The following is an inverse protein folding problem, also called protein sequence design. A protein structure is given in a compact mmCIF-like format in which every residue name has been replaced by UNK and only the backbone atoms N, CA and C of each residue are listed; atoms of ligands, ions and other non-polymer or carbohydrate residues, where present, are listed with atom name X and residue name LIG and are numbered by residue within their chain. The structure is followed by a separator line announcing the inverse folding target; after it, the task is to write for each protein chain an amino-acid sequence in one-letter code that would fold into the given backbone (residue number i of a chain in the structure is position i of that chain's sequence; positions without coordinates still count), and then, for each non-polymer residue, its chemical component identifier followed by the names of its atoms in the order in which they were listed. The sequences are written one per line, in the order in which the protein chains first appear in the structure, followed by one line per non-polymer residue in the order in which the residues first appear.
data_IF_853660103753
#
_entry.id   IF_853660103753
#
_cell.length_a   1.000
_cell.length_b   1.000
_cell.length_c   1.000
_cell.angle_alpha   90.00
_cell.angle_beta   90.00
_cell.angle_gamma   90.00
#
_symmetry.space_group_name_H-M   'P 1'
#
loop_
_entity.id
_entity.type
_entity.pdbx_description
1 polymer ?
#
# COMPACT_ATOMS: atom_id res chain seq x y z
N UNK A 1 -10.53 -4.73 -0.35
CA UNK A 1 -10.46 -3.87 0.44
C UNK A 1 -10.27 -2.25 -0.01
N UNK A 2 -10.72 -1.24 -0.27
CA UNK A 2 -10.92 -0.11 -0.65
C UNK A 2 -10.09 1.25 -0.18
N UNK A 3 -10.14 1.36 0.87
CA UNK A 3 -9.67 2.28 1.56
C UNK A 3 -8.47 3.44 1.49
N UNK A 4 -7.67 2.80 0.62
CA UNK A 4 -6.03 3.47 -0.08
C UNK A 4 -7.06 4.99 -1.23
N UNK A 5 -7.57 3.45 -2.17
CA UNK A 5 -7.99 4.37 -3.08
C UNK A 5 -8.76 5.04 -2.80
N UNK A 6 -10.01 5.12 -2.09
CA UNK A 6 -10.65 6.19 -1.29
C UNK A 6 -9.92 7.24 -0.72
N UNK A 7 -9.10 6.95 0.53
CA UNK A 7 -8.44 7.95 0.72
C UNK A 7 -7.85 9.25 -0.09
N UNK A 8 -6.89 8.37 -1.28
CA UNK A 8 -6.75 8.96 -2.43
C UNK A 8 -7.75 10.07 -3.34
N UNK A 9 -8.72 9.21 -3.07
CA UNK A 9 -9.99 10.43 -3.88
C UNK A 9 -10.21 11.03 -2.91
N UNK A 10 -10.60 11.30 -1.80
CA UNK A 10 -10.77 12.02 -0.96
C UNK A 10 -9.75 13.55 -1.14
N UNK A 11 -8.39 13.02 -0.96
CA UNK A 11 -6.70 14.33 -0.92
C UNK A 11 -7.43 14.31 -2.38
N UNK A 12 -7.13 13.91 -3.79
CA UNK A 12 -6.96 14.39 -5.27
C UNK A 12 -8.46 15.07 -5.27
N UNK A 13 -9.29 15.19 -4.90
CA UNK A 13 -10.58 15.20 -5.17
C UNK A 13 -11.14 14.84 -6.49
N UNK A 14 -10.43 13.59 -6.96
CA UNK A 14 -11.02 12.93 -8.35
C UNK A 14 -11.17 11.45 -8.06
N UNK A 15 -12.13 10.67 -8.76
CA UNK A 15 -12.09 9.25 -8.67
C UNK A 15 -11.17 8.47 -8.82
N UNK A 16 -10.73 7.99 -8.10
CA UNK A 16 -9.74 6.47 -8.01
C UNK A 16 -10.10 5.21 -7.86
N UNK A 17 -10.01 4.63 -8.67
CA UNK A 17 -10.74 3.08 -8.82
C UNK A 17 -9.36 2.05 -8.51
N UNK A 18 -9.97 1.60 -7.78
CA UNK A 18 -8.76 0.08 -7.93
C UNK A 18 -9.27 -0.61 -8.93
N UNK A 19 -8.24 -1.29 -9.50
CA UNK A 19 -7.76 -1.62 -10.44
C UNK A 19 -7.02 -3.53 -10.19
N UNK A 20 -7.82 -4.35 -9.90
CA UNK A 20 -6.90 -5.79 -9.52
C UNK A 20 -6.38 -6.59 -10.99
N UNK A 21 -5.27 -6.47 -10.63
CA UNK A 21 -4.04 -7.83 -11.56
C UNK A 21 -3.57 -8.76 -10.44
N UNK A 22 -3.37 -9.87 -11.68
CA UNK A 22 -3.18 -10.96 -11.31
C UNK A 22 -1.22 -10.73 -10.77
N UNK A 23 -0.78 -11.37 -9.99
CA UNK A 23 0.58 -11.46 -9.14
C UNK A 23 1.26 -11.87 -10.38
N UNK A 24 1.18 -12.84 -11.28
CA UNK A 24 1.97 -13.09 -12.35
C UNK A 24 1.84 -11.42 -13.58
N UNK A 25 0.72 -11.04 -13.92
CA UNK A 25 0.53 -9.71 -14.73
C UNK A 25 2.02 -8.84 -13.96
N UNK A 26 1.26 -8.40 -12.46
CA UNK A 26 1.88 -7.58 -11.98
C UNK A 26 3.40 -7.94 -12.01
N UNK A 27 4.06 -9.10 -11.40
CA UNK A 27 5.21 -9.34 -11.99
C UNK A 27 6.11 -9.26 -13.52
N UNK A 28 5.50 -9.16 -14.47
CA UNK A 28 6.23 -9.29 -15.54
C UNK A 28 6.31 -7.60 -15.87
N UNK A 29 4.81 -7.09 -15.12
CA UNK A 29 5.55 -5.63 -15.40
C UNK A 29 6.71 -5.31 -14.92
N UNK A 30 6.90 -5.61 -13.21
CA UNK A 30 7.57 -4.93 -12.48
C UNK A 30 9.26 -5.62 -12.89
N UNK A 31 9.19 -6.59 -13.58
CA UNK A 31 10.54 -7.11 -14.35
C UNK A 31 10.36 -5.93 -15.62
N UNK A 32 9.86 -6.08 -16.69
CA UNK A 32 9.96 -5.11 -17.56
C UNK A 32 10.31 -3.41 -17.32
N UNK A 33 10.02 -3.37 -16.14
CA UNK A 33 10.22 -2.03 -15.16
C UNK A 33 11.75 -1.99 -15.18
N UNK A 34 12.48 -2.98 -14.89
CA UNK A 34 14.11 -3.14 -14.05
C UNK A 34 13.87 -3.32 -13.05
N UNK A 35 12.55 -3.41 -12.03
CA UNK A 35 12.90 -3.92 -11.02
C UNK A 35 13.27 -5.20 -10.54
N UNK A 36 14.18 -5.50 -9.17
CA UNK A 36 15.26 -6.39 -8.87
C UNK A 36 14.50 -7.90 -8.58
N UNK A 37 15.07 -8.73 -9.07
CA UNK A 37 13.68 -9.99 -8.55
C UNK A 37 13.81 -10.28 -6.90
N UNK A 38 14.74 -9.48 -6.19
CA UNK A 38 14.68 -9.96 -4.52
C UNK A 38 13.28 -9.09 -4.29
N UNK A 39 13.30 -7.91 -4.95
CA UNK A 39 12.22 -6.88 -4.65
C UNK A 39 10.76 -7.26 -4.89
N UNK A 40 10.89 -7.90 -6.36
CA UNK A 40 9.35 -8.94 -6.45
C UNK A 40 9.19 -9.69 -5.85
N UNK A 41 10.68 -11.08 -5.70
CA UNK A 41 10.01 -11.81 -4.83
C UNK A 41 9.43 -11.41 -3.14
N UNK A 42 9.97 -10.47 -2.52
CA UNK A 42 9.73 -9.82 -1.39
C UNK A 42 7.69 -9.48 -1.59
N UNK A 43 7.72 -8.56 -2.68
CA UNK A 43 6.33 -7.98 -2.79
C UNK A 43 5.18 -9.11 -2.99
N UNK A 44 5.72 -10.19 -3.67
CA UNK A 44 4.57 -11.19 -4.24
C UNK A 44 4.80 -12.49 -2.69
N UNK A 45 5.33 -12.39 -1.85
CA UNK A 45 5.05 -12.91 -0.38
C UNK A 45 4.57 -12.17 0.09
N UNK A 46 4.22 -11.01 0.44
CA UNK A 46 3.14 -9.77 0.64
C UNK A 46 2.32 -9.69 0.25
N UNK A 47 2.17 -9.81 -1.08
CA UNK A 47 0.43 -10.07 -1.90
C UNK A 47 0.01 -11.10 -1.17
N UNK A 48 0.43 -12.43 -0.89
CA UNK A 48 -0.06 -13.59 -1.06
C UNK A 48 -0.07 -13.96 0.32
N UNK A 49 0.74 -13.22 1.65
CA UNK A 49 0.41 -13.21 2.96
C UNK A 49 -0.64 -12.36 2.66
N UNK A 50 -0.80 -11.08 2.90
CA UNK A 50 -2.06 -10.26 3.23
C UNK A 50 -3.56 -10.62 2.48
N UNK A 51 -3.45 -11.38 1.26
CA UNK A 51 -4.75 -11.79 0.68
C UNK A 51 -5.01 -12.94 1.54
N UNK A 52 -4.41 -14.09 1.90
CA UNK A 52 -4.66 -14.64 2.88
C UNK A 52 -5.29 -14.28 4.62
N UNK A 53 -4.02 -13.37 5.14
CA UNK A 53 -4.08 -13.10 6.37
C UNK A 53 -5.12 -11.81 6.76
N UNK A 54 -5.27 -10.55 6.06
CA UNK A 54 -5.58 -9.61 5.70
C UNK A 54 -3.39 -8.70 5.91
N UNK A 55 -3.79 -7.42 6.07
CA UNK A 55 -2.87 -6.41 6.97
C UNK A 55 -3.48 -6.33 8.22
N UNK A 56 -3.24 -7.43 9.17
CA UNK A 56 -3.54 -6.80 10.37
C UNK A 56 -2.68 -6.17 11.48
N UNK A 57 -2.91 -5.05 12.23
CA UNK A 57 -1.92 -4.05 12.91
C UNK A 57 -3.05 -3.66 14.47
N UNK A 58 -2.44 -2.76 14.98
CA UNK A 58 -2.92 -2.06 15.91
C UNK A 58 -2.42 -0.63 16.30
N UNK A 59 -3.39 0.86 15.89
CA UNK A 59 -2.38 1.54 16.10
C UNK A 59 -2.84 1.97 17.36
N UNK A 60 -2.98 1.26 18.77
CA UNK A 60 -2.90 1.50 20.15
C UNK A 60 -1.36 0.91 20.53
N UNK A 61 -0.80 -0.16 19.78
CA UNK A 61 0.56 -0.84 20.12
C UNK A 61 1.40 -0.13 19.30
N UNK A 62 1.04 0.52 18.19
CA UNK A 62 1.81 1.13 17.52
C UNK A 62 2.07 2.41 18.19
N UNK A 63 1.11 3.53 18.83
CA UNK A 63 1.55 4.41 19.44
C UNK A 63 2.21 4.24 20.75
N UNK A 64 1.70 3.36 21.21
CA UNK A 64 2.47 3.19 22.89
C UNK A 64 4.06 3.29 22.66
N UNK A 65 4.32 1.95 21.62
CA UNK A 65 5.87 2.30 21.07
C UNK A 65 6.22 3.62 20.48
N UNK A 66 5.94 4.55 19.89
CA UNK A 66 6.19 5.59 19.48
C UNK A 66 6.23 6.56 20.40
N UNK A 67 5.56 6.61 21.52
CA UNK A 67 5.22 7.44 22.58
C UNK A 67 4.15 9.07 21.79
N UNK A 68 3.89 9.03 20.37
CA UNK A 68 3.22 9.72 19.88
C UNK A 68 1.95 8.87 18.74
N UNK A 69 1.04 9.67 18.24
CA UNK A 69 -0.41 9.60 17.48
C UNK A 69 0.59 9.01 16.36
N UNK A 70 0.24 8.01 15.90
CA UNK A 70 0.61 7.50 14.55
C UNK A 70 0.61 8.01 13.28
N UNK A 71 1.23 8.82 12.43
CA UNK A 71 1.09 9.22 11.03
C UNK A 71 0.03 8.71 10.43
N UNK A 72 -1.01 8.96 9.81
CA UNK A 72 -2.37 8.85 9.36
C UNK A 72 -1.49 8.26 7.68
N UNK A 73 -2.47 7.17 7.26
CA UNK A 73 -2.59 7.13 5.65
C UNK A 73 -2.44 8.46 4.76
N UNK A 74 -4.15 9.25 5.29
CA UNK A 74 -3.96 11.00 4.67
C UNK A 74 -2.74 11.46 4.87
N UNK A 75 -2.20 11.82 6.05
CA UNK A 75 -1.08 12.54 6.33
C UNK A 75 0.27 11.92 5.11
N UNK A 76 0.41 10.57 5.10
CA UNK A 76 1.26 10.09 4.27
C UNK A 76 1.31 10.68 2.38
N UNK A 77 -0.35 10.02 2.12
CA UNK A 77 -0.54 10.50 1.02
C UNK A 77 -0.46 11.84 0.53
N UNK A 78 -1.41 12.70 1.49
CA UNK A 78 -0.89 14.25 1.36
C UNK A 78 0.55 14.88 0.89
N UNK A 79 1.84 13.96 1.61
CA UNK A 79 3.08 14.39 1.74
C UNK A 79 3.79 14.14 0.13
N UNK A 80 3.50 12.77 -0.15
CA UNK A 80 4.08 12.33 -1.31
C UNK A 80 2.71 12.83 -2.38
N UNK A 81 2.01 13.28 -2.67
CA UNK A 81 1.39 14.18 -3.60
C UNK A 81 1.71 15.66 -3.82
N UNK A 82 2.34 16.36 -3.11
CA UNK A 82 3.04 17.79 -2.81
C UNK A 82 4.18 17.74 -3.29
N UNK A 83 5.18 16.84 -3.30
CA UNK A 83 6.55 17.00 -3.88
C UNK A 83 6.22 16.44 -5.11
#
# INVERSE_FOLDING_TARGET
QTAVADTFSQILHRPVEVCPMSVEAWQAQARAKGTDKRTIETAVAMFNYYAQHGMVGSPHVLRFLLGQEPTTLATVITRAVAS
#
